data_IF_522814927804
#
_entry.id   IF_522814927804
#
_cell.length_a   1.000
_cell.length_b   1.000
_cell.length_c   1.000
_cell.angle_alpha   90.00
_cell.angle_beta   90.00
_cell.angle_gamma   90.00
#
_symmetry.space_group_name_H-M   'P 1'
#
loop_
_entity.id
_entity.type
_entity.pdbx_description
1 polymer ?
#
# COMPACT_ATOMS: atom_id res chain seq x y z
N UNK A 1 -5.08 -3.39 18.18
CA UNK A 1 -4.32 -1.90 18.95
C UNK A 1 -4.33 -1.76 20.39
N UNK A 2 -3.84 -0.92 20.92
CA UNK A 2 -3.99 -0.12 22.41
C UNK A 2 -4.09 1.30 22.16
N UNK A 3 -5.34 1.79 22.99
CA UNK A 3 -5.31 2.85 22.88
C UNK A 3 -4.54 3.88 23.82
N UNK A 4 -4.51 4.89 22.83
CA UNK A 4 -3.40 6.08 23.48
C UNK A 4 -4.19 7.30 23.66
N UNK A 5 -4.09 7.36 25.23
CA UNK A 5 -5.03 8.76 26.33
C UNK A 5 -4.31 9.58 25.57
N UNK A 6 -5.77 10.45 25.16
CA UNK A 6 -5.25 12.16 25.28
C UNK A 6 -4.73 12.45 23.79
N UNK A 7 -4.26 12.08 23.08
CA UNK A 7 -3.36 12.21 22.11
C UNK A 7 -4.63 12.67 20.53
N UNK A 8 -3.86 13.40 19.72
CA UNK A 8 -4.34 13.65 18.27
C UNK A 8 -3.80 13.22 17.82
N UNK A 9 -2.65 12.88 17.46
CA UNK A 9 -1.81 12.24 16.57
C UNK A 9 -0.50 10.94 17.18
N UNK A 10 -1.40 9.60 17.64
CA UNK A 10 -1.05 8.78 18.13
C UNK A 10 -0.54 8.07 17.40
N UNK A 11 0.87 7.61 17.86
CA UNK A 11 1.57 6.47 16.80
C UNK A 11 1.17 4.92 17.70
N UNK A 12 0.80 4.49 17.02
CA UNK A 12 0.35 2.80 17.32
C UNK A 12 1.44 1.90 17.40
N UNK A 13 2.01 0.55 18.43
CA UNK A 13 2.78 -0.16 18.17
C UNK A 13 2.31 -1.11 17.20
N UNK A 14 3.29 -1.60 16.48
CA UNK A 14 3.15 -2.57 15.09
C UNK A 14 2.06 -3.67 15.45
N UNK A 15 0.92 -4.00 14.77
CA UNK A 15 -0.35 -4.94 14.43
C UNK A 15 0.26 -6.23 13.76
N UNK A 16 0.31 -7.27 14.15
CA UNK A 16 0.77 -8.23 13.94
C UNK A 16 -0.63 -8.97 13.34
N UNK A 17 -0.86 -9.02 12.30
CA UNK A 17 -2.16 -10.12 11.38
C UNK A 17 -1.72 -11.12 11.19
N UNK A 18 -2.60 -11.88 11.03
CA UNK A 18 -2.48 -13.36 9.97
C UNK A 18 -3.37 -12.81 8.75
N UNK A 19 -2.24 -13.06 7.36
CA UNK A 19 -2.67 -12.62 6.06
C UNK A 19 -4.02 -13.31 5.67
N UNK A 20 -4.49 -14.64 6.13
CA UNK A 20 -5.36 -15.75 5.90
C UNK A 20 -6.71 -15.07 6.49
N UNK A 21 -6.60 -14.15 7.39
CA UNK A 21 -7.64 -13.90 8.15
C UNK A 21 -7.75 -12.69 8.21
N UNK A 22 -7.18 -11.78 6.99
CA UNK A 22 -7.14 -10.29 6.92
C UNK A 22 -7.97 -10.12 5.66
N UNK A 23 -7.29 -10.96 4.56
CA UNK A 23 -7.44 -11.22 3.27
C UNK A 23 -7.43 -12.39 2.67
N UNK A 24 -8.04 -12.60 1.07
CA UNK A 24 -7.70 -13.74 0.30
C UNK A 24 -6.53 -13.62 -0.53
N UNK A 25 -6.85 -12.30 -1.13
CA UNK A 25 -5.44 -11.99 -2.13
C UNK A 25 -5.33 -10.40 -1.51
N UNK A 26 -3.71 -9.97 -1.56
CA UNK A 26 -3.52 -9.00 -1.10
C UNK A 26 -4.34 -7.42 -1.83
N UNK A 27 -4.47 -7.66 -3.30
CA UNK A 27 -5.48 -6.81 -3.60
C UNK A 27 -7.20 -6.67 -3.20
N UNK A 28 -7.50 -7.56 -2.28
CA UNK A 28 -8.55 -7.38 -1.47
C UNK A 28 -8.60 -6.52 -0.38
N UNK A 29 -9.83 -5.73 -0.60
CA UNK A 29 -10.01 -4.06 0.16
C UNK A 29 -10.65 -4.98 1.86
N UNK A 30 -9.76 -3.73 2.55
CA UNK A 30 -9.85 -3.82 3.91
C UNK A 30 -10.40 -2.43 4.37
N UNK A 31 -11.34 -2.77 5.32
CA UNK A 31 -10.90 -1.58 6.49
C UNK A 31 -10.53 -1.16 7.27
N UNK A 32 -9.93 -0.10 7.59
CA UNK A 32 -9.21 0.35 9.00
C UNK A 32 -10.48 1.25 9.89
N UNK A 33 -10.43 1.42 10.74
CA UNK A 33 -11.29 1.75 10.72
C UNK A 33 -10.59 2.46 12.84
N UNK A 34 -11.61 3.82 12.85
CA UNK A 34 -10.62 4.29 14.14
C UNK A 34 -11.64 4.84 15.12
N UNK A 35 -11.58 4.26 16.20
CA UNK A 35 -12.44 4.45 17.39
C UNK A 35 -12.00 6.12 18.58
N UNK A 36 -12.35 6.59 18.92
CA UNK A 36 -12.34 6.59 20.37
C UNK A 36 -13.02 6.15 21.25
N UNK A 37 -11.97 5.83 22.26
CA UNK A 37 -11.99 4.51 23.41
C UNK A 37 -12.31 5.57 24.76
N UNK A 38 -13.57 5.05 24.93
CA UNK A 38 -14.32 5.21 26.49
C UNK A 38 -14.72 4.08 26.94
N UNK A 39 -14.45 4.15 28.70
CA UNK A 39 -14.09 3.13 29.74
C UNK A 39 -15.76 2.77 29.95
N UNK A 40 -17.00 4.00 29.51
CA UNK A 40 -17.70 4.16 30.45
C UNK A 40 -19.01 4.23 29.41
N UNK A 41 -18.95 4.47 28.72
CA UNK A 41 -19.98 4.24 27.11
C UNK A 41 -19.28 3.60 25.97
N UNK A 42 -19.70 2.90 25.10
CA UNK A 42 -19.85 3.02 23.90
C UNK A 42 -18.67 3.46 22.81
N UNK A 43 -17.18 2.45 22.88
CA UNK A 43 -16.60 4.04 21.70
C UNK A 43 -17.27 4.68 20.88
N UNK A 44 -16.87 5.67 20.06
CA UNK A 44 -17.08 7.21 19.02
C UNK A 44 -16.58 6.28 17.99
N UNK A 45 -17.10 6.13 16.69
CA UNK A 45 -16.19 6.35 15.33
C UNK A 45 -15.65 7.59 15.69
N UNK A 46 -14.50 7.77 14.61
CA UNK A 46 -13.71 8.76 14.74
C UNK A 46 -13.72 8.73 12.63
N UNK A 47 -13.33 7.85 12.47
CA UNK A 47 -13.64 7.40 10.72
C UNK A 47 -12.96 6.10 10.05
N UNK A 48 -13.00 6.30 9.14
CA UNK A 48 -12.60 4.99 8.55
C UNK A 48 -12.15 5.10 7.16
N UNK A 49 -11.51 4.56 6.21
CA UNK A 49 -10.36 4.03 5.34
C UNK A 49 -10.76 2.63 4.52
N UNK A 50 -10.81 2.44 3.25
CA UNK A 50 -10.48 1.57 2.57
C UNK A 50 -8.97 1.45 1.72
N UNK A 51 -8.45 0.06 1.76
CA UNK A 51 -7.41 -0.01 1.87
C UNK A 51 -6.50 -1.04 0.86
N UNK A 52 -6.04 -2.08 0.28
CA UNK A 52 -5.61 -2.82 0.00
C UNK A 52 -4.11 -3.19 0.60
N UNK A 53 -4.30 -4.57 1.16
CA UNK A 53 -2.78 -4.93 1.81
C UNK A 53 -1.53 -4.74 1.11
N UNK A 54 -1.65 -4.37 -0.45
CA UNK A 54 -0.34 -3.90 -1.19
C UNK A 54 -0.77 -2.76 -1.05
N UNK A 55 -1.37 -2.02 -0.40
CA UNK A 55 -1.91 -0.14 -0.53
C UNK A 55 -0.77 -0.25 0.74
N UNK A 56 -1.40 -0.74 1.68
CA UNK A 56 -0.58 -0.54 2.95
C UNK A 56 0.93 -0.73 2.89
N UNK A 57 1.38 -1.63 2.30
CA UNK A 57 2.94 -1.71 2.00
C UNK A 57 3.61 -0.88 1.29
N UNK A 58 3.02 -0.57 0.04
CA UNK A 58 3.10 0.72 -1.17
C UNK A 58 3.06 1.64 -0.09
N UNK A 59 2.47 2.32 0.69
CA UNK A 59 2.75 3.87 1.88
C UNK A 59 3.49 3.19 2.81
N UNK A 60 4.42 2.30 2.78
CA UNK A 60 4.88 2.00 4.08
C UNK A 60 6.51 3.28 4.10
N UNK A 61 6.52 3.63 5.30
CA UNK A 61 7.32 5.02 5.56
C UNK A 61 6.89 6.31 4.78
N UNK A 62 5.96 6.20 3.54
CA UNK A 62 5.92 7.35 2.97
C UNK A 62 5.00 8.39 3.44
N UNK A 63 5.50 10.05 3.19
CA UNK A 63 4.38 10.81 3.55
C UNK A 63 3.37 10.69 2.41
N UNK A 64 2.55 9.66 2.51
CA UNK A 64 1.23 9.74 1.77
C UNK A 64 -0.02 9.01 2.76
N UNK A 65 -0.66 9.99 3.22
CA UNK A 65 -1.57 9.48 4.28
C UNK A 65 -2.65 8.86 3.37
N UNK A 66 -3.69 8.22 4.40
CA UNK A 66 -4.65 7.75 4.07
C UNK A 66 -5.60 8.92 4.72
N UNK A 67 -7.26 9.46 4.41
CA UNK A 67 -7.79 10.24 4.62
C UNK A 67 -8.92 9.64 5.42
N UNK A 68 -8.95 9.51 6.77
CA UNK A 68 -10.25 9.10 7.46
C UNK A 68 -11.28 9.95 7.03
N UNK A 69 -12.23 9.20 7.10
CA UNK A 69 -14.14 9.86 6.73
C UNK A 69 -15.09 9.17 7.56
N UNK A 70 -15.94 10.08 8.24
CA UNK A 70 -16.81 9.66 8.85
C UNK A 70 -18.34 10.16 8.12
N UNK A 71 -18.81 9.47 7.24
CA UNK A 71 -19.74 9.66 6.17
C UNK A 71 -18.78 10.40 5.05
N UNK A 72 -19.22 11.54 4.57
CA UNK A 72 -18.27 12.76 3.36
C UNK A 72 -17.59 13.48 3.87
N UNK A 73 -17.61 13.62 5.42
CA UNK A 73 -16.56 14.60 6.08
C UNK A 73 -15.04 13.96 6.00
N UNK A 74 -13.75 14.81 6.15
CA UNK A 74 -12.68 13.86 6.60
C UNK A 74 -12.41 14.54 7.83
N UNK A 75 -12.04 13.33 8.71
CA UNK A 75 -11.99 13.55 10.05
C UNK A 75 -10.40 13.60 10.66
N UNK A 76 -9.53 13.22 9.97
CA UNK A 76 -8.27 13.17 10.45
C UNK A 76 -7.39 12.34 9.03
N UNK A 77 -5.90 12.24 9.18
CA UNK A 77 -5.45 11.20 8.46
C UNK A 77 -4.82 10.05 8.77
N UNK A 78 -3.94 9.03 8.64
CA UNK A 78 -3.27 7.84 9.20
C UNK A 78 -2.54 7.61 8.13
N UNK A 79 -1.08 7.72 8.77
CA UNK A 79 0.03 7.57 7.99
C UNK A 79 1.03 5.96 8.38
N UNK A 80 1.38 5.45 7.37
CA UNK A 80 1.76 3.94 7.71
C UNK A 80 3.51 4.10 7.57
N UNK A 81 3.80 4.10 9.17
CA UNK A 81 5.06 4.16 9.52
C UNK A 81 5.83 2.65 8.66
N UNK A 82 5.26 1.79 8.94
CA UNK A 82 5.89 0.65 8.62
C UNK A 82 4.93 -0.48 8.42
N UNK A 83 5.35 -0.94 6.80
CA UNK A 83 4.67 -2.13 6.73
C UNK A 83 5.04 -3.52 6.32
N UNK A 84 5.53 -4.79 6.89
CA UNK A 84 6.01 -5.91 6.72
C UNK A 84 5.48 -7.08 6.12
N UNK A 85 5.56 -7.68 5.06
CA UNK A 85 5.21 -9.12 5.07
C UNK A 85 6.36 -9.89 5.64
N UNK A 86 5.99 -11.50 6.59
CA UNK A 86 6.70 -12.28 7.13
C UNK A 86 6.25 -13.33 6.75
N UNK A 87 7.13 -14.21 6.26
CA UNK A 87 7.01 -15.84 6.31
C UNK A 87 6.10 -15.78 4.65
N UNK A 88 5.83 -14.65 4.05
CA UNK A 88 4.70 -15.10 2.64
C UNK A 88 5.59 -15.93 2.02
N UNK A 89 5.43 -17.43 1.56
CA UNK A 89 5.79 -18.25 0.99
C UNK A 89 4.83 -17.83 0.20
N UNK A 90 5.27 -17.73 -0.98
CA UNK A 90 4.54 -17.84 -2.93
C UNK A 90 4.34 -18.80 -2.80
N UNK A 91 3.21 -19.27 -2.13
CA UNK A 91 2.37 -20.67 -2.70
C UNK A 91 1.55 -19.82 -3.52
N UNK A 92 1.58 -19.65 -4.54
CA UNK A 92 0.76 -18.82 -6.10
C UNK A 92 1.78 -18.66 -7.22
N UNK A 93 2.08 -19.83 -7.15
CA UNK A 93 2.93 -20.39 -8.62
C UNK A 93 2.42 -19.40 -9.93
N UNK A 94 0.97 -19.26 -9.77
CA UNK A 94 0.42 -18.31 -11.41
C UNK A 94 0.20 -16.93 -11.47
N UNK A 95 1.11 -16.60 -10.57
CA UNK A 95 1.38 -14.98 -10.69
C UNK A 95 2.50 -14.51 -10.75
N UNK A 96 3.32 -14.97 -10.20
CA UNK A 96 5.09 -14.88 -10.06
C UNK A 96 5.56 -15.03 -11.41
N UNK A 97 5.09 -15.80 -12.43
CA UNK A 97 5.20 -15.88 -13.77
C UNK A 97 4.49 -15.47 -15.16
N UNK A 98 3.30 -14.37 -14.71
CA UNK A 98 2.90 -13.61 -15.60
C UNK A 98 3.64 -12.43 -15.67
N UNK A 99 3.53 -11.93 -13.97
CA UNK A 99 4.01 -10.32 -13.85
C UNK A 99 5.87 -10.50 -14.24
N UNK A 100 6.58 -11.47 -14.10
CA UNK A 100 8.45 -11.58 -13.81
C UNK A 100 8.37 -11.69 -15.68
N UNK A 101 7.37 -12.80 -16.77
CA UNK A 101 7.46 -12.33 -18.24
C UNK A 101 6.91 -11.07 -18.54
N UNK A 102 5.95 -10.47 -18.06
CA UNK A 102 5.40 -9.37 -18.29
C UNK A 102 6.57 -8.22 -18.27
N UNK A 103 7.02 -7.83 -17.10
CA UNK A 103 8.23 -7.03 -16.43
C UNK A 103 9.56 -7.41 -17.72
N UNK A 104 10.25 -8.75 -17.69
CA UNK A 104 10.96 -8.75 -18.95
C UNK A 104 10.80 -8.21 -20.27
N UNK A 105 9.54 -8.43 -20.44
CA UNK A 105 9.34 -8.44 -22.20
C UNK A 105 9.39 -6.39 -22.14
N UNK A 106 8.59 -5.58 -21.28
CA UNK A 106 8.70 -4.16 -21.50
C UNK A 106 10.54 -3.70 -20.86
N UNK A 107 11.04 -4.32 -20.28
CA UNK A 107 12.35 -4.06 -19.95
C UNK A 107 13.19 -4.28 -21.61
N UNK A 108 12.91 -5.32 -22.38
CA UNK A 108 13.68 -5.65 -23.43
C UNK A 108 13.34 -4.66 -25.05
N UNK A 109 11.84 -4.71 -24.48
CA UNK A 109 11.75 -3.57 -25.61
C UNK A 109 11.55 -2.44 -25.36
N UNK A 110 11.68 -1.41 -23.99
CA UNK A 110 12.41 -0.35 -23.65
C UNK A 110 14.04 -0.43 -24.13
N UNK A 111 14.39 -1.34 -23.82
CA UNK A 111 16.20 -1.43 -24.55
C UNK A 111 16.13 -1.20 -26.04
N UNK A 112 15.30 -2.04 -26.54
CA UNK A 112 15.70 -1.69 -28.20
C UNK A 112 15.29 -0.45 -28.46
N UNK A 113 13.89 0.33 -28.19
CA UNK A 113 13.62 1.20 -28.68
C UNK A 113 14.44 2.37 -28.29
N UNK A 114 15.15 2.26 -27.20
CA UNK A 114 16.41 3.45 -26.92
C UNK A 114 17.68 3.61 -27.70
N UNK A 115 17.88 2.14 -28.18
CA UNK A 115 18.81 1.82 -28.98
C UNK A 115 18.87 2.51 -30.23
N UNK A 116 17.91 1.95 -31.03
CA UNK A 116 17.10 2.70 -31.97
C UNK A 116 17.15 4.14 -32.47
N UNK A 117 16.54 4.37 -31.50
CA UNK A 117 16.57 6.39 -31.27
C UNK A 117 17.69 6.93 -30.95
N UNK A 118 18.48 6.32 -30.44
CA UNK A 118 20.64 6.83 -30.36
C UNK A 118 20.77 6.87 -31.88
N UNK A 119 20.37 5.24 -32.53
CA UNK A 119 21.31 5.18 -34.05
C UNK A 119 20.68 6.27 -34.68
N UNK A 120 19.88 6.50 -34.80
CA UNK A 120 19.34 7.80 -35.90
C UNK A 120 19.22 8.60 -35.54
N UNK A 121 19.61 9.24 -34.26
CA UNK A 121 20.26 10.64 -34.51
C UNK A 121 21.67 10.59 -34.49
N UNK A 122 22.68 9.67 -34.17
CA UNK A 122 24.32 9.51 -34.86
C UNK A 122 24.20 9.64 -36.28
N UNK A 123 23.19 9.11 -36.67
CA UNK A 123 23.32 8.95 -38.24
C UNK A 123 22.79 10.52 -39.09
N UNK A 124 21.54 11.19 -38.34
CA UNK A 124 21.49 12.52 -38.75
C UNK A 124 22.63 13.41 -38.21
N UNK A 125 23.52 13.37 -37.63
CA UNK A 125 23.90 14.47 -37.17
C UNK A 125 25.23 14.43 -38.24
N UNK A 126 25.67 13.40 -39.12
CA UNK A 126 26.57 13.36 -39.89
C UNK A 126 26.16 13.83 -41.11
N UNK A 127 25.76 13.99 -41.47
CA UNK A 127 25.21 14.41 -42.58
C UNK A 127 25.75 16.35 -43.02
#
# INVERSE_FOLDING_TARGET
SKAINNDLNPEWETAEVELRSLCRNLSDTVRVVVYDKNTFVKSELIGYFDVTVQGLLAASGLDSPFALKKHAKKRGEIYVAEAKLRNYTHIDRRIKDAEWKAKESEFYAYGKSKAVKLADKDARQKR
#
